data_IF_620557155028
#
_entry.id   IF_620557155028
#
_cell.length_a   1.000
_cell.length_b   1.000
_cell.length_c   1.000
_cell.angle_alpha   90.00
_cell.angle_beta   90.00
_cell.angle_gamma   90.00
#
_symmetry.space_group_name_H-M   'P 1'
#
loop_
_entity.id
_entity.type
_entity.pdbx_description
1 polymer ?
#
# COMPACT_ATOMS: atom_id res chain seq x y z
N UNK A 1 -21.76 -8.45 16.87
CA UNK A 1 -20.31 -8.70 15.30
C UNK A 1 -19.47 -8.57 16.62
N UNK A 2 -17.95 -9.67 16.61
CA UNK A 2 -16.83 -9.84 16.72
C UNK A 2 -16.04 -9.74 15.56
N UNK A 3 -14.88 -8.78 15.14
CA UNK A 3 -14.26 -9.18 13.88
C UNK A 3 -12.61 -9.14 14.82
N UNK A 4 -11.84 -10.88 14.16
CA UNK A 4 -10.80 -11.05 14.93
C UNK A 4 -9.78 -10.99 13.55
N UNK A 5 -8.91 -10.47 13.98
CA UNK A 5 -7.66 -10.08 13.29
C UNK A 5 -6.27 -11.06 13.73
N UNK A 6 -5.68 -12.36 12.66
CA UNK A 6 -4.36 -12.81 12.60
C UNK A 6 -3.41 -12.78 11.81
N UNK A 7 -2.22 -13.02 12.06
CA UNK A 7 -1.30 -13.58 11.00
C UNK A 7 -1.09 -14.88 10.91
N UNK A 8 -1.96 -15.50 11.61
CA UNK A 8 -1.82 -17.13 11.65
C UNK A 8 -3.27 -17.66 10.62
N UNK A 9 -2.66 -17.82 9.77
CA UNK A 9 -3.91 -18.81 9.55
C UNK A 9 -4.31 -20.12 10.09
N UNK A 10 -3.69 -21.18 10.73
CA UNK A 10 -3.87 -21.92 11.85
C UNK A 10 -5.03 -21.43 12.81
N UNK A 11 -4.94 -19.94 12.72
CA UNK A 11 -5.94 -19.21 14.24
C UNK A 11 -6.91 -18.62 13.19
N UNK A 12 -6.95 -18.04 12.17
CA UNK A 12 -8.05 -18.03 11.14
C UNK A 12 -9.26 -19.08 11.04
N UNK A 13 -8.45 -20.33 10.64
CA UNK A 13 -9.65 -21.64 10.19
C UNK A 13 -9.62 -21.98 11.58
N UNK A 14 -9.50 -21.57 12.75
CA UNK A 14 -10.18 -22.22 14.25
C UNK A 14 -11.56 -21.33 14.65
N UNK A 15 -11.36 -20.34 13.64
CA UNK A 15 -13.11 -19.20 13.59
C UNK A 15 -13.83 -20.39 13.22
N UNK A 16 -14.96 -20.38 13.54
CA UNK A 16 -15.99 -20.93 12.75
C UNK A 16 -17.13 -20.16 11.99
N UNK A 17 -16.40 -18.59 11.73
CA UNK A 17 -16.82 -17.36 10.48
C UNK A 17 -15.94 -17.45 9.34
N UNK A 18 -16.75 -16.77 8.24
CA UNK A 18 -16.16 -16.31 7.06
C UNK A 18 -14.84 -16.03 7.34
N UNK A 19 -13.82 -16.31 6.60
CA UNK A 19 -12.18 -16.04 6.77
C UNK A 19 -11.77 -14.80 5.31
N UNK A 20 -11.36 -13.92 5.71
CA UNK A 20 -11.42 -12.90 4.88
C UNK A 20 -9.63 -13.13 4.90
N UNK A 21 -8.95 -13.19 3.88
CA UNK A 21 -7.53 -13.23 3.41
C UNK A 21 -7.00 -11.78 3.04
N UNK A 22 -5.85 -11.04 3.93
CA UNK A 22 -5.86 -9.56 3.03
C UNK A 22 -4.51 -9.90 2.40
N UNK A 23 -4.49 -9.78 1.43
CA UNK A 23 -3.29 -9.97 0.04
C UNK A 23 -2.29 -8.86 0.30
N UNK A 24 -1.35 -8.59 -0.18
CA UNK A 24 -0.78 -7.49 -0.80
C UNK A 24 -1.50 -6.97 -1.74
N UNK A 25 -1.39 -5.27 -2.12
CA UNK A 25 -1.60 -4.66 -2.99
C UNK A 25 -1.22 -5.00 -4.26
N UNK A 26 -1.73 -4.74 -5.30
CA UNK A 26 -1.60 -4.73 -6.73
C UNK A 26 -0.63 -3.84 -7.07
N UNK A 27 0.34 -3.65 -7.81
CA UNK A 27 1.12 -2.63 -8.46
C UNK A 27 0.62 -1.28 -8.97
N UNK A 28 -1.21 -1.86 -9.31
CA UNK A 28 -1.38 -0.25 -9.98
C UNK A 28 -1.92 0.42 -8.33
N UNK A 29 -2.72 -0.30 -7.50
CA UNK A 29 -3.05 -0.05 -6.25
C UNK A 29 -2.25 0.79 -5.63
N UNK A 30 -0.86 0.11 -4.96
CA UNK A 30 0.49 0.48 -4.86
C UNK A 30 0.69 2.00 -5.01
N UNK A 31 0.76 2.19 -6.84
CA UNK A 31 0.61 3.20 -7.15
C UNK A 31 0.02 4.46 -7.55
N UNK A 32 -1.50 4.32 -7.28
CA UNK A 32 -2.28 5.03 -6.68
C UNK A 32 -2.30 5.96 -5.66
N UNK A 33 -2.05 4.58 -4.52
CA UNK A 33 -1.91 4.85 -3.25
C UNK A 33 -0.72 5.99 -2.74
N UNK A 34 0.82 5.87 -3.15
CA UNK A 34 1.78 6.25 -3.08
C UNK A 34 1.52 7.79 -3.95
N UNK A 35 0.69 7.92 -4.98
CA UNK A 35 0.71 8.69 -5.91
C UNK A 35 -0.34 10.21 -4.75
N UNK A 36 -1.21 9.33 -4.49
CA UNK A 36 -1.90 10.31 -3.78
C UNK A 36 -1.45 10.56 -2.40
N UNK A 37 -0.67 10.46 -1.93
CA UNK A 37 0.04 10.70 -0.79
C UNK A 37 1.22 11.80 -0.99
N UNK A 38 1.78 11.14 -2.00
CA UNK A 38 3.36 11.62 -2.40
C UNK A 38 2.98 13.16 -3.00
N UNK A 39 2.32 13.12 -3.98
CA UNK A 39 1.47 14.24 -4.79
C UNK A 39 0.73 15.05 -4.59
N UNK A 40 -0.46 15.00 -3.14
CA UNK A 40 -0.93 16.16 -2.74
C UNK A 40 -1.05 17.03 -3.28
N UNK A 41 0.13 17.83 -2.94
CA UNK A 41 -0.07 19.44 -3.00
C UNK A 41 0.94 19.61 -4.36
N UNK A 42 1.54 18.29 -5.26
CA UNK A 42 2.43 18.70 -6.13
C UNK A 42 1.52 18.62 -7.60
N UNK A 43 1.48 19.08 -8.43
CA UNK A 43 1.10 19.17 -10.11
C UNK A 43 1.69 17.53 -10.44
N UNK A 44 1.29 16.64 -10.77
CA UNK A 44 2.25 15.72 -11.37
C UNK A 44 2.50 15.66 -13.07
N UNK A 45 1.67 16.97 -13.45
CA UNK A 45 1.61 16.61 -14.99
C UNK A 45 2.99 18.26 -15.31
N UNK A 46 2.97 18.60 -13.94
CA UNK A 46 4.70 19.43 -13.81
C UNK A 46 6.01 18.71 -13.75
N UNK A 47 5.77 17.64 -13.32
CA UNK A 47 7.01 16.33 -12.94
C UNK A 47 6.40 15.27 -13.59
N UNK A 48 6.68 15.02 -14.64
CA UNK A 48 6.90 13.75 -15.32
C UNK A 48 7.84 12.91 -14.96
N UNK A 49 9.27 13.38 -14.51
CA UNK A 49 9.90 12.25 -14.08
C UNK A 49 9.84 12.08 -12.61
N UNK A 50 9.21 12.83 -11.71
CA UNK A 50 8.74 12.22 -10.48
C UNK A 50 7.87 11.38 -10.58
N UNK A 51 6.61 11.62 -11.54
CA UNK A 51 6.00 10.23 -12.00
C UNK A 51 6.76 8.71 -12.10
N UNK A 52 7.73 8.92 -13.28
CA UNK A 52 8.48 7.81 -13.25
C UNK A 52 9.22 7.52 -11.84
N UNK A 53 9.67 7.99 -10.91
CA UNK A 53 10.32 7.43 -10.26
C UNK A 53 9.43 7.33 -9.02
N UNK A 54 8.42 7.74 -8.72
CA UNK A 54 7.29 7.32 -7.95
C UNK A 54 6.95 5.61 -8.08
N UNK A 55 6.79 6.17 -9.52
CA UNK A 55 5.97 4.18 -10.19
C UNK A 55 7.17 2.93 -9.36
N UNK A 56 8.50 3.74 -9.80
CA UNK A 56 9.62 2.51 -9.74
C UNK A 56 9.90 2.31 -8.39
N UNK A 57 9.80 3.32 -6.95
CA UNK A 57 9.66 3.51 -5.15
C UNK A 57 7.86 2.34 -5.31
N UNK A 58 6.92 2.45 -5.94
CA UNK A 58 5.52 1.91 -5.43
C UNK A 58 5.62 0.44 -5.61
N UNK A 59 6.31 0.14 -6.80
CA UNK A 59 6.84 -1.07 -7.10
C UNK A 59 8.02 -2.07 -6.29
N UNK A 60 8.93 -1.32 -6.02
CA UNK A 60 9.83 -1.81 -4.95
C UNK A 60 9.32 -2.22 -3.54
N UNK A 61 7.89 -1.42 -3.27
CA UNK A 61 7.70 -1.34 -2.10
C UNK A 61 6.76 -2.70 -2.06
N UNK A 62 6.71 -3.64 -2.87
CA UNK A 62 6.35 -5.51 -2.85
C UNK A 62 4.50 -5.50 -2.49
N UNK A 63 4.18 -4.39 -3.12
CA UNK A 63 2.28 -4.73 -2.44
C UNK A 63 2.08 -4.14 -0.91
N UNK A 64 3.10 -3.78 0.12
CA UNK A 64 3.01 -3.75 0.88
C UNK A 64 2.54 -2.22 1.67
N UNK A 65 1.41 -2.22 1.99
CA UNK A 65 0.75 -0.98 2.59
C UNK A 65 2.02 -0.27 3.48
N UNK A 66 2.46 -1.03 4.44
CA UNK A 66 3.02 -0.27 5.56
C UNK A 66 3.88 0.26 5.00
N UNK A 67 4.95 -0.50 4.40
CA UNK A 67 6.22 0.01 3.46
C UNK A 67 6.03 0.91 3.04
N UNK A 68 5.09 1.08 1.76
CA UNK A 68 4.79 2.41 0.86
C UNK A 68 4.21 3.37 1.65
N UNK A 69 3.44 3.69 2.57
CA UNK A 69 3.65 4.79 3.78
C UNK A 69 4.76 5.07 4.41
N UNK A 70 5.11 4.07 4.94
CA UNK A 70 6.88 4.78 5.44
C UNK A 70 7.69 5.79 4.41
N UNK A 71 7.89 5.11 3.22
CA UNK A 71 9.04 5.21 2.20
C UNK A 71 7.98 6.36 1.88
N UNK A 72 6.62 6.77 1.28
CA UNK A 72 6.10 7.96 0.88
C UNK A 72 5.98 9.35 2.12
N UNK A 73 6.25 9.04 3.71
CA UNK A 73 5.93 10.49 4.62
C UNK A 73 7.35 10.90 4.47
N UNK A 74 8.35 9.73 3.97
CA UNK A 74 9.76 10.10 3.94
C UNK A 74 10.38 11.34 2.46
N UNK A 75 9.42 11.27 1.95
CA UNK A 75 9.26 12.12 0.52
C UNK A 75 9.14 13.27 0.63
N UNK A 76 7.59 13.31 1.51
CA UNK A 76 7.40 14.75 1.84
C UNK A 76 8.15 15.68 2.97
N UNK A 77 8.74 15.15 3.81
CA UNK A 77 9.80 15.81 4.80
C UNK A 77 10.51 16.41 4.54
#
# INVERSE_FOLDING_TARGET
MIIVTTRKESVASMMDDEKISMDILSSEVSWSLFRRHAFETIDPKKHPELEVVGKEIATKCNGLPLVLKHVTLQIRS
#
